data_IF_001230838664
#
_entry.id   IF_001230838664
#
_cell.length_a   1.000
_cell.length_b   1.000
_cell.length_c   1.000
_cell.angle_alpha   90.00
_cell.angle_beta   90.00
_cell.angle_gamma   90.00
#
_symmetry.space_group_name_H-M   'P 1'
#
loop_
_entity.id
_entity.type
_entity.pdbx_description
1 polymer ?
#
# COMPACT_ATOMS: atom_id res chain seq x y z
N UNK A 1 -10.95 75.41 -21.32
CA UNK A 1 -11.28 74.24 -20.43
C UNK A 1 -11.26 72.99 -21.03
N UNK A 2 -9.78 72.33 -20.32
CA UNK A 2 -8.95 71.10 -20.57
C UNK A 2 -9.40 70.12 -19.65
N UNK A 3 -10.42 69.07 -19.54
CA UNK A 3 -10.09 68.23 -18.83
C UNK A 3 -9.44 67.18 -18.31
N UNK A 4 -8.19 67.21 -17.50
CA UNK A 4 -7.06 66.35 -17.81
C UNK A 4 -8.01 65.19 -17.23
N UNK A 5 -7.48 63.91 -17.73
CA UNK A 5 -8.18 62.67 -17.54
C UNK A 5 -7.31 61.82 -16.94
N UNK A 6 -6.76 61.96 -15.52
CA UNK A 6 -6.24 61.44 -14.36
C UNK A 6 -5.83 59.56 -14.46
N UNK A 7 -6.21 58.80 -15.64
CA UNK A 7 -5.80 57.55 -15.50
C UNK A 7 -4.90 56.77 -14.34
N UNK A 8 -5.52 56.44 -13.06
CA UNK A 8 -5.34 55.99 -11.65
C UNK A 8 -4.96 54.95 -12.19
N UNK A 9 -3.25 54.58 -12.34
CA UNK A 9 -2.46 53.05 -12.60
C UNK A 9 -2.52 52.06 -11.04
N UNK A 10 -3.70 50.82 -11.69
CA UNK A 10 -3.90 50.18 -10.57
C UNK A 10 -2.85 48.99 -10.36
N UNK A 11 -1.85 49.28 -9.56
CA UNK A 11 -0.54 48.60 -9.67
C UNK A 11 -1.13 47.43 -8.14
N UNK A 12 -1.58 45.77 -8.82
CA UNK A 12 -2.03 45.11 -8.30
C UNK A 12 -0.55 44.09 -8.31
N UNK A 13 -0.30 44.49 -7.38
CA UNK A 13 0.85 43.40 -6.60
C UNK A 13 0.30 42.09 -6.22
N UNK A 14 0.32 41.33 -7.32
CA UNK A 14 0.05 39.96 -7.16
C UNK A 14 1.78 39.05 -6.24
N UNK A 15 1.81 39.39 -4.80
CA UNK A 15 2.24 38.54 -3.94
C UNK A 15 1.81 37.21 -4.03
N UNK A 16 2.58 36.62 -4.94
CA UNK A 16 2.39 34.80 -5.59
C UNK A 16 2.90 34.19 -4.02
N UNK A 17 2.02 33.83 -2.75
CA UNK A 17 2.68 33.07 -2.01
C UNK A 17 3.11 31.78 -2.26
N UNK A 18 4.23 31.59 -2.54
CA UNK A 18 4.98 30.54 -3.27
C UNK A 18 5.07 29.70 -1.77
N UNK A 19 3.82 28.78 -0.84
CA UNK A 19 4.27 27.97 -0.45
C UNK A 19 5.43 27.00 -0.45
N UNK A 20 6.61 27.15 0.04
CA UNK A 20 7.88 26.18 -0.62
C UNK A 20 6.80 24.66 -0.03
N UNK A 21 6.71 23.51 -0.91
CA UNK A 21 6.68 22.63 -0.80
C UNK A 21 7.30 21.84 0.17
N UNK A 22 7.05 21.05 1.03
CA UNK A 22 8.15 20.19 2.07
C UNK A 22 8.61 19.40 1.69
N UNK A 23 10.20 19.14 1.04
CA UNK A 23 11.11 17.83 1.01
C UNK A 23 10.42 16.46 0.95
N UNK A 24 10.28 15.49 0.50
CA UNK A 24 9.40 14.64 0.48
C UNK A 24 10.39 13.79 1.64
N UNK A 25 10.07 12.69 2.92
CA UNK A 25 10.86 12.46 4.00
C UNK A 25 10.89 10.90 3.46
N UNK A 26 11.70 9.93 3.88
CA UNK A 26 11.79 8.13 3.90
C UNK A 26 11.86 8.41 5.05
N UNK A 27 11.03 7.65 6.05
CA UNK A 27 11.61 7.33 7.35
C UNK A 27 10.44 6.10 7.79
N UNK A 28 11.20 5.07 7.69
CA UNK A 28 10.40 3.35 7.67
C UNK A 28 11.61 3.13 8.76
N UNK A 29 10.32 2.42 9.85
CA UNK A 29 10.90 1.21 10.78
C UNK A 29 12.14 0.09 10.24
N UNK A 30 12.92 0.09 11.13
CA UNK A 30 14.19 -1.22 10.64
C UNK A 30 13.17 -2.43 9.98
N UNK A 31 12.48 -3.00 10.92
CA UNK A 31 11.79 -3.91 10.88
C UNK A 31 10.87 -3.96 9.41
N UNK A 32 9.86 -2.88 9.06
CA UNK A 32 9.70 -2.99 7.90
C UNK A 32 10.40 -2.87 6.80
N UNK A 33 11.42 -2.24 6.84
CA UNK A 33 12.14 -1.67 5.50
C UNK A 33 12.43 -3.15 4.61
N UNK A 34 12.62 -4.46 5.09
CA UNK A 34 13.14 -5.13 4.21
C UNK A 34 11.64 -5.53 3.82
N UNK A 35 10.54 -5.76 4.02
CA UNK A 35 9.38 -5.38 3.12
C UNK A 35 8.81 -4.47 1.96
N UNK A 36 9.44 -3.54 2.53
CA UNK A 36 9.83 -2.59 0.88
C UNK A 36 10.35 -2.68 0.06
N UNK A 37 11.41 -3.00 0.74
CA UNK A 37 12.92 -3.86 -0.11
C UNK A 37 12.28 -4.62 -1.06
N UNK A 38 11.74 -5.43 -0.72
CA UNK A 38 10.92 -6.97 -1.16
C UNK A 38 10.22 -6.58 -2.37
N UNK A 39 8.91 -5.49 -1.90
CA UNK A 39 7.76 -4.87 -3.12
C UNK A 39 8.44 -4.07 -4.24
N UNK A 40 10.01 -3.52 -3.60
CA UNK A 40 10.34 -2.91 -5.19
C UNK A 40 11.19 -3.97 -6.18
N UNK A 41 11.28 -4.63 -5.55
CA UNK A 41 12.19 -5.93 -6.20
C UNK A 41 11.38 -6.90 -6.96
N UNK A 42 10.19 -7.09 -5.92
CA UNK A 42 9.39 -8.09 -7.53
C UNK A 42 8.51 -7.42 -7.89
N UNK A 43 8.41 -5.19 -8.29
CA UNK A 43 8.13 -4.22 -8.90
C UNK A 43 8.95 -4.59 -10.35
N UNK A 44 10.24 -4.79 -9.84
CA UNK A 44 11.57 -4.78 -10.83
C UNK A 44 11.27 -5.65 -11.64
N UNK A 45 10.94 -7.24 -11.02
CA UNK A 45 10.41 -8.20 -11.97
C UNK A 45 9.67 -8.42 -13.14
N UNK A 46 8.77 -7.39 -12.70
CA UNK A 46 7.23 -7.59 -13.94
C UNK A 46 7.65 -6.16 -14.69
N UNK A 47 8.84 -5.55 -14.32
CA UNK A 47 9.40 -4.55 -15.39
C UNK A 47 8.60 -2.60 -14.92
N UNK A 48 8.36 -2.83 -13.51
CA UNK A 48 7.85 -1.84 -13.26
C UNK A 48 9.20 -1.02 -12.27
N UNK A 49 9.80 -0.15 -12.78
CA UNK A 49 10.78 0.71 -12.31
C UNK A 49 10.21 1.59 -11.43
N UNK A 50 10.17 1.02 -9.71
CA UNK A 50 9.45 2.16 -9.03
C UNK A 50 10.89 2.34 -7.81
N UNK A 51 10.63 3.82 -7.58
CA UNK A 51 11.25 4.15 -6.58
C UNK A 51 10.44 4.57 -5.03
N UNK A 52 10.74 4.19 -4.04
CA UNK A 52 10.18 4.59 -2.78
C UNK A 52 11.14 5.31 -2.21
N UNK A 53 11.25 6.60 -2.13
CA UNK A 53 12.10 7.87 -1.52
C UNK A 53 11.36 8.79 -0.65
N UNK A 54 9.85 8.70 -0.67
CA UNK A 54 9.21 9.38 -0.16
C UNK A 54 7.74 8.87 0.90
N UNK A 55 8.55 7.68 1.30
CA UNK A 55 7.86 7.21 2.62
C UNK A 55 7.70 6.97 3.65
N UNK A 56 7.13 7.41 4.80
CA UNK A 56 6.78 7.35 5.88
C UNK A 56 6.21 6.14 6.91
N UNK A 57 6.49 5.25 7.13
CA UNK A 57 5.87 4.36 8.20
C UNK A 57 6.06 4.75 9.93
N UNK A 58 4.77 4.26 10.39
CA UNK A 58 4.87 4.46 11.86
C UNK A 58 3.58 3.25 12.27
N UNK A 59 3.63 3.03 13.27
CA UNK A 59 2.91 2.43 14.15
C UNK A 59 1.78 3.26 15.04
N UNK A 60 0.92 2.60 14.93
CA UNK A 60 -0.38 3.58 15.87
C UNK A 60 -1.76 2.66 16.26
N UNK A 61 -2.24 3.59 17.10
CA UNK A 61 -3.92 2.37 17.47
C UNK A 61 -4.88 2.52 16.38
N UNK A 62 -5.37 1.47 15.99
CA UNK A 62 -6.21 1.73 15.09
C UNK A 62 -7.27 2.31 15.08
N UNK A 63 -8.24 2.76 14.45
CA UNK A 63 -9.85 3.79 14.69
C UNK A 63 -10.65 3.33 13.75
N UNK A 64 -11.83 3.47 13.73
CA UNK A 64 -12.49 3.31 12.65
C UNK A 64 -12.21 3.44 11.39
N UNK A 65 -11.05 3.94 10.65
CA UNK A 65 -11.09 4.34 9.29
C UNK A 65 -10.09 2.78 9.13
N UNK A 66 -9.32 1.97 10.08
CA UNK A 66 -8.99 0.36 9.60
C UNK A 66 -8.12 -0.35 10.77
N UNK A 67 -8.13 -1.46 10.07
CA UNK A 67 -7.59 -2.72 11.41
C UNK A 67 -6.51 -2.62 11.71
N UNK A 68 -5.75 -2.93 10.47
CA UNK A 68 -3.74 -3.17 10.73
C UNK A 68 -3.05 -2.33 10.33
N UNK A 69 -3.85 -1.73 8.81
CA UNK A 69 -2.78 -1.09 8.15
C UNK A 69 -3.98 -0.17 7.66
N UNK A 70 -3.49 1.23 7.30
CA UNK A 70 -3.89 2.30 5.96
C UNK A 70 -2.48 2.81 5.35
N UNK A 71 -2.80 3.12 4.26
CA UNK A 71 -2.13 4.29 3.30
C UNK A 71 -2.70 5.48 3.12
N UNK A 72 -2.31 6.67 3.62
CA UNK A 72 -2.59 8.27 3.68
C UNK A 72 -1.66 8.52 2.93
N UNK A 73 -2.36 8.83 1.43
CA UNK A 73 -1.73 9.86 0.58
C UNK A 73 -1.32 8.97 -0.80
N UNK A 74 -2.02 8.22 -1.32
CA UNK A 74 -2.30 7.81 -2.80
C UNK A 74 -1.86 8.78 -3.80
N UNK A 75 -2.70 10.03 -3.80
CA UNK A 75 -2.85 11.52 -4.69
C UNK A 75 -1.52 12.75 -3.93
N UNK A 76 -0.90 12.27 -2.75
CA UNK A 76 0.30 12.85 -2.33
C UNK A 76 1.42 12.67 -2.46
N UNK A 77 2.07 13.66 -2.31
CA UNK A 77 3.69 13.39 -2.87
C UNK A 77 4.96 12.73 -2.11
N UNK A 78 3.75 12.86 -0.25
CA UNK A 78 4.42 12.58 0.56
C UNK A 78 3.35 11.05 0.68
N UNK A 79 4.19 9.93 1.00
CA UNK A 79 3.53 8.71 1.26
C UNK A 79 3.43 8.32 2.71
N UNK A 80 2.35 8.10 3.44
CA UNK A 80 2.37 8.18 4.80
C UNK A 80 1.57 6.31 5.28
N UNK A 81 2.49 5.21 5.26
CA UNK A 81 1.49 4.57 5.92
C UNK A 81 1.46 4.37 7.34
N UNK A 82 0.37 3.48 7.56
CA UNK A 82 0.01 3.57 9.44
C UNK A 82 -0.11 1.85 9.68
N UNK A 83 0.73 1.37 10.36
CA UNK A 83 0.71 -0.21 10.84
C UNK A 83 -0.16 0.01 12.57
N UNK A 84 -1.32 -0.59 12.49
CA UNK A 84 -1.45 -1.15 13.50
C UNK A 84 -0.95 -1.74 14.72
N UNK A 85 -0.40 -0.73 15.93
CA UNK A 85 0.33 -1.73 17.23
C UNK A 85 -0.50 -3.00 17.63
N UNK A 86 -1.66 -3.42 17.19
CA UNK A 86 -2.20 -4.44 17.85
C UNK A 86 -0.92 -5.85 17.66
N UNK A 87 -0.72 -6.68 18.67
CA UNK A 87 -0.04 -7.88 18.89
C UNK A 87 -0.30 -8.65 17.67
N UNK A 88 -2.11 -9.03 16.62
CA UNK A 88 -2.39 -10.06 15.80
C UNK A 88 -1.96 -9.35 14.60
N UNK A 89 -1.93 -7.57 14.42
CA UNK A 89 -1.57 -7.36 13.34
C UNK A 89 -0.28 -6.80 12.95
N UNK A 90 0.81 -7.29 13.99
CA UNK A 90 2.51 -7.01 13.51
C UNK A 90 3.26 -8.43 14.56
N UNK A 91 2.83 -7.89 15.20
CA UNK A 91 3.92 -8.71 16.84
C UNK A 91 3.64 -10.38 16.43
N UNK A 92 2.66 -10.60 16.61
CA UNK A 92 1.99 -12.23 16.42
C UNK A 92 2.42 -12.65 15.26
N UNK A 93 2.34 -11.91 13.61
CA UNK A 93 2.07 -11.79 12.58
C UNK A 93 3.21 -12.72 12.39
N UNK A 94 2.78 -13.67 11.25
CA UNK A 94 3.99 -14.39 10.80
C UNK A 94 5.02 -13.29 9.46
N UNK A 95 6.03 -13.75 9.06
CA UNK A 95 6.76 -12.81 7.94
C UNK A 95 5.88 -12.72 6.57
N UNK A 96 5.11 -13.93 6.07
CA UNK A 96 4.60 -13.67 5.20
C UNK A 96 3.15 -12.99 5.41
N UNK A 97 2.64 -12.98 6.07
CA UNK A 97 1.60 -11.95 7.04
C UNK A 97 1.52 -10.62 6.99
N UNK A 98 2.88 -10.41 7.33
CA UNK A 98 3.71 -8.97 7.54
C UNK A 98 3.68 -8.59 6.53
N UNK A 99 4.51 -9.41 5.20
CA UNK A 99 4.39 -9.04 3.76
C UNK A 99 3.39 -8.83 3.21
N UNK A 100 2.37 -9.52 3.64
CA UNK A 100 1.16 -9.06 2.64
C UNK A 100 0.53 -7.60 3.01
N UNK A 101 0.56 -7.78 4.29
CA UNK A 101 -0.02 -6.19 5.12
C UNK A 101 1.10 -5.36 4.19
N UNK A 102 1.77 -5.04 4.21
CA UNK A 102 2.60 -4.13 3.83
C UNK A 102 2.72 -4.03 2.20
N UNK A 103 2.54 -5.01 1.43
CA UNK A 103 2.26 -4.94 0.08
C UNK A 103 1.14 -4.53 -0.29
N UNK A 104 0.11 -4.62 0.69
CA UNK A 104 -1.33 -4.13 0.45
C UNK A 104 -0.98 -3.00 0.78
N UNK A 105 -0.95 -2.02 1.77
CA UNK A 105 -0.60 -0.88 1.95
C UNK A 105 0.46 -0.03 0.75
N UNK A 106 1.33 -1.16 0.46
CA UNK A 106 2.45 -0.22 -0.62
C UNK A 106 1.11 -0.10 -2.09
N UNK A 107 0.75 -1.12 -2.23
CA UNK A 107 -0.05 -1.27 -3.53
C UNK A 107 -1.24 -0.23 -3.32
N UNK A 108 -1.79 0.28 -2.36
CA UNK A 108 -2.67 1.25 -1.85
C UNK A 108 -2.00 2.79 -2.10
N UNK A 109 -0.48 3.18 -1.66
CA UNK A 109 0.54 4.19 -1.98
C UNK A 109 0.70 4.23 -3.79
N UNK A 110 1.27 3.46 -3.77
CA UNK A 110 2.15 3.42 -5.44
C UNK A 110 1.62 3.10 -6.48
N UNK A 111 0.95 1.91 -6.23
CA UNK A 111 -0.34 1.11 -7.64
C UNK A 111 -1.55 1.65 -7.71
N UNK A 112 -1.80 2.86 -6.84
CA UNK A 112 -3.34 2.99 -6.48
C UNK A 112 -4.33 2.14 -6.58
N UNK A 113 -3.99 0.89 -6.01
CA UNK A 113 -4.81 -0.22 -5.99
C UNK A 113 -6.57 -0.16 -4.81
N UNK A 114 -7.09 -0.37 -5.15
CA UNK A 114 -8.15 -0.40 -4.42
C UNK A 114 -8.77 -1.41 -4.04
N UNK A 115 -9.78 -1.48 -2.66
CA UNK A 115 -10.32 -2.81 -2.27
C UNK A 115 -10.85 -3.64 -3.12
N UNK A 116 -10.86 -5.03 -2.98
CA UNK A 116 -11.98 -5.59 -4.08
C UNK A 116 -12.36 -6.99 -3.02
N UNK A 117 -13.08 -6.99 -3.11
CA UNK A 117 -13.89 -8.55 -2.35
C UNK A 117 -13.98 -9.55 -3.21
N UNK A 118 -13.49 -9.43 -4.98
CA UNK A 118 -13.66 -10.33 -5.52
C UNK A 118 -13.07 -11.57 -5.04
N UNK A 119 -13.86 -13.03 -5.29
CA UNK A 119 -13.69 -14.26 -4.73
C UNK A 119 -13.56 -15.50 -6.00
N UNK A 120 -12.83 -16.22 -6.37
CA UNK A 120 -12.59 -17.37 -6.65
C UNK A 120 -13.76 -18.49 -6.85
N UNK A 121 -13.99 -19.52 -7.15
CA UNK A 121 -15.52 -20.44 -7.26
C UNK A 121 -15.22 -20.81 -6.11
N UNK A 122 -14.26 -21.63 -5.38
CA UNK A 122 -13.80 -21.90 -4.29
C UNK A 122 -13.59 -21.48 -2.63
N UNK A 123 -14.65 -19.96 -3.18
CA UNK A 123 -14.43 -18.68 -2.19
C UNK A 123 -13.09 -18.31 -1.64
N UNK A 124 -12.38 -18.59 -1.97
CA UNK A 124 -11.05 -17.72 -1.88
C UNK A 124 -10.74 -16.21 -2.85
N UNK A 125 -9.91 -15.21 -2.07
CA UNK A 125 -10.26 -14.00 -2.63
C UNK A 125 -9.47 -14.30 -3.51
N UNK A 126 -9.99 -13.18 -4.79
CA UNK A 126 -9.06 -13.14 -5.66
C UNK A 126 -7.72 -12.40 -6.00
N UNK A 127 -7.34 -11.47 -5.08
CA UNK A 127 -6.73 -10.77 -4.98
C UNK A 127 -6.15 -10.03 -3.47
N UNK A 128 -4.85 -10.07 -3.33
CA UNK A 128 -4.50 -9.35 -2.03
C UNK A 128 -4.93 -8.30 -1.20
N UNK A 129 -5.06 -7.43 -2.26
CA UNK A 129 -5.87 -6.06 -2.13
C UNK A 129 -7.70 -6.64 -1.05
N UNK A 130 -8.03 -7.63 -1.02
CA UNK A 130 -9.15 -7.82 -0.24
C UNK A 130 -9.16 -7.31 1.07
N UNK A 131 -10.50 -7.07 1.45
CA UNK A 131 -10.15 -5.69 3.06
C UNK A 131 -9.86 -7.12 4.10
N UNK A 132 -10.47 -8.05 4.17
CA UNK A 132 -10.87 -8.94 5.42
C UNK A 132 -9.70 -9.97 5.78
N UNK A 133 -8.89 -10.31 5.02
CA UNK A 133 -8.02 -11.57 5.13
C UNK A 133 -6.32 -10.92 4.48
N UNK A 134 -5.34 -10.83 5.09
CA UNK A 134 -4.07 -11.08 5.36
C UNK A 134 -3.26 -12.38 5.15
N UNK A 135 -3.99 -13.46 5.51
CA UNK A 135 -3.48 -14.59 5.47
C UNK A 135 -3.48 -15.20 4.17
N UNK A 136 -3.91 -14.62 2.98
CA UNK A 136 -4.07 -15.61 1.85
C UNK A 136 -3.09 -16.23 0.89
N UNK A 137 -1.77 -15.34 1.69
CA UNK A 137 -0.64 -17.12 1.49
C UNK A 137 0.48 -17.39 2.33
N UNK A 138 -0.44 -17.12 3.85
CA UNK A 138 0.25 -17.32 5.07
C UNK A 138 0.74 -19.64 5.42
N UNK A 139 1.76 -19.07 6.31
CA UNK A 139 2.03 -20.38 6.77
C UNK A 139 0.55 -21.18 7.32
N UNK A 140 0.93 -22.52 7.22
CA UNK A 140 0.19 -23.43 8.75
C UNK A 140 1.14 -23.13 10.04
N UNK A 141 0.16 -22.66 10.59
CA UNK A 141 0.73 -22.58 12.45
C UNK A 141 0.90 -23.84 12.74
N UNK A 142 -0.46 -24.52 13.02
CA UNK A 142 -0.92 -25.85 13.16
C UNK A 142 -1.31 -26.84 11.97
N UNK A 143 -0.59 -27.54 11.94
CA UNK A 143 -0.84 -28.79 10.52
C UNK A 143 -1.49 -29.81 11.23
N UNK A 144 -2.64 -29.74 11.57
CA UNK A 144 -3.06 -30.97 11.91
C UNK A 144 -2.99 -31.92 10.92
N UNK A 145 -2.73 -32.13 10.03
CA UNK A 145 -3.58 -32.74 8.87
C UNK A 145 -2.05 -32.38 7.60
N UNK A 146 -0.89 -32.85 8.88
CA UNK A 146 0.47 -32.49 7.46
C UNK A 146 0.64 -31.11 6.98
N UNK A 147 -0.53 -30.00 7.11
CA UNK A 147 -0.30 -28.83 6.73
C UNK A 147 -0.82 -28.51 5.39
N UNK A 148 -1.61 -29.80 4.86
CA UNK A 148 -2.20 -29.66 3.21
C UNK A 148 -3.16 -28.77 2.84
N UNK A 149 -3.90 -28.52 4.19
CA UNK A 149 -5.41 -27.35 3.59
C UNK A 149 -5.08 -25.83 4.54
N UNK A 150 -4.20 -25.98 5.46
CA UNK A 150 -3.51 -24.78 5.82
C UNK A 150 -2.59 -23.84 5.28
N UNK A 151 -1.44 -24.71 4.96
CA UNK A 151 -0.63 -23.88 4.16
C UNK A 151 -0.31 -23.27 2.96
N UNK A 152 -0.48 -21.82 2.76
CA UNK A 152 -1.18 -21.18 1.14
C UNK A 152 -0.04 -20.68 0.97
N UNK A 153 2.04 -20.68 1.37
CA UNK A 153 2.72 -20.13 0.79
C UNK A 153 2.94 -20.34 -0.46
N UNK A 154 2.39 -21.61 -1.41
CA UNK A 154 2.19 -21.59 -2.44
C UNK A 154 1.55 -20.92 -3.63
N UNK A 155 0.63 -19.90 -3.10
CA UNK A 155 -0.24 -19.10 -3.50
C UNK A 155 0.51 -17.32 -3.60
N UNK A 156 1.52 -17.65 -2.80
CA UNK A 156 2.32 -16.11 -3.02
C UNK A 156 2.52 -15.55 -4.22
N UNK A 157 2.83 -16.57 -5.56
CA UNK A 157 3.61 -16.09 -6.41
C UNK A 157 2.61 -15.39 -7.42
N UNK A 158 0.91 -16.08 -7.55
CA UNK A 158 -0.06 -15.65 -7.56
C UNK A 158 -0.69 -14.75 -7.51
N UNK A 159 -0.54 -14.06 -6.16
CA UNK A 159 -0.97 -12.76 -5.47
C UNK A 159 -0.20 -11.43 -5.75
N UNK A 160 1.27 -11.84 -5.43
CA UNK A 160 2.29 -10.81 -6.02
C UNK A 160 1.89 -10.09 -7.69
N UNK A 161 1.79 -11.68 -8.69
CA UNK A 161 1.73 -10.93 -9.97
C UNK A 161 0.38 -10.37 -10.19
N UNK A 162 -0.79 -10.41 -9.36
CA UNK A 162 -2.14 -10.26 -9.30
C UNK A 162 -1.90 -8.82 -8.85
N UNK A 163 -1.37 -8.34 -7.79
CA UNK A 163 -0.89 -7.28 -7.07
C UNK A 163 -0.96 -6.10 -8.23
N UNK A 164 0.58 -6.37 -9.15
CA UNK A 164 0.94 -5.74 -9.79
C UNK A 164 0.85 -5.70 -11.55
N UNK A 165 -0.29 -6.71 -11.86
CA UNK A 165 -1.28 -7.14 -12.74
C UNK A 165 -2.63 -7.59 -12.69
N UNK A 166 -3.64 -6.59 -12.79
CA UNK A 166 -5.06 -6.77 -12.19
C UNK A 166 -5.67 -8.32 -13.13
N UNK A 167 -5.04 -8.33 -14.48
CA UNK A 167 -5.31 -9.06 -15.92
C UNK A 167 -4.90 -10.63 -14.94
N UNK A 168 -4.11 -10.76 -14.33
CA UNK A 168 -3.33 -11.85 -13.92
C UNK A 168 -4.36 -13.14 -14.06
N UNK A 169 -4.05 -14.24 -14.72
CA UNK A 169 -5.70 -15.14 -15.08
C UNK A 169 -5.36 -16.05 -13.62
N UNK A 170 -7.04 -16.97 -13.32
CA UNK A 170 -6.95 -17.98 -12.35
C UNK A 170 -6.09 -18.97 -12.01
N UNK A 171 -5.49 -18.90 -10.99
CA UNK A 171 -4.34 -20.19 -10.61
C UNK A 171 -4.73 -21.57 -10.88
N UNK A 172 -4.83 -22.56 -10.84
CA UNK A 172 -4.81 -23.91 -10.63
C UNK A 172 -6.24 -24.39 -9.47
N UNK A 173 -5.41 -23.82 -8.54
CA UNK A 173 -5.93 -24.17 -7.38
C UNK A 173 -7.26 -23.26 -6.56
N UNK A 174 -7.71 -22.41 -7.54
CA UNK A 174 -8.72 -21.82 -7.54
C UNK A 174 -9.69 -21.77 -8.24
N UNK A 175 -9.90 -23.36 -8.62
CA UNK A 175 -11.05 -23.93 -9.63
C UNK A 175 -12.31 -24.42 -8.39
#
# INVERSE_FOLDING_TARGET
MIKRCLILLCLIGCLGSCKKEATPEYRVPAEVEPYVQAFVREAKLRGIDLMIDNLIVEFAQPDANYICGMCNGVKARQKHIILGIQEYCWKEATPQTREGLVFHELAHCYLARLHTSKKFADGTYASLMNPDNTEVYSVCLYPIDNGNDCDKRSRRPYYIDELFDETTPPPAWAK
#
